data_IF_787880387998
#
_entry.id   IF_787880387998
#
_cell.length_a   1.000
_cell.length_b   1.000
_cell.length_c   1.000
_cell.angle_alpha   90.00
_cell.angle_beta   90.00
_cell.angle_gamma   90.00
#
_symmetry.space_group_name_H-M   'P 1'
#
loop_
_entity.id
_entity.type
_entity.pdbx_description
1 polymer ?
#
# COMPACT_ATOMS: atom_id res chain seq x y z
N UNK A 1 -48.22 32.26 41.39
CA UNK A 1 -47.59 33.12 40.15
C UNK A 1 -46.16 32.30 40.25
N UNK A 2 -45.81 31.32 39.76
CA UNK A 2 -44.68 30.32 39.21
C UNK A 2 -43.79 30.46 38.19
N UNK A 3 -42.73 31.12 37.96
CA UNK A 3 -42.43 31.16 36.64
C UNK A 3 -41.11 29.98 36.75
N UNK A 4 -41.46 28.90 35.89
CA UNK A 4 -40.97 27.92 34.82
C UNK A 4 -39.71 28.27 34.39
N UNK A 5 -38.72 28.28 34.22
CA UNK A 5 -37.24 28.35 33.71
C UNK A 5 -37.07 27.35 33.25
N UNK A 6 -37.38 27.20 31.83
CA UNK A 6 -36.59 26.34 30.78
C UNK A 6 -35.31 26.31 30.65
N UNK A 7 -34.33 25.61 31.35
CA UNK A 7 -33.21 25.24 31.11
C UNK A 7 -32.94 24.52 29.44
N UNK A 8 -32.78 25.11 28.50
CA UNK A 8 -32.04 24.36 27.15
C UNK A 8 -30.93 24.02 26.89
N UNK A 9 -30.48 22.69 27.38
CA UNK A 9 -29.00 22.04 27.30
C UNK A 9 -28.86 21.85 25.97
N UNK A 10 -28.32 22.76 25.27
CA UNK A 10 -27.58 22.46 24.05
C UNK A 10 -26.82 21.19 23.95
N UNK A 11 -27.02 19.94 23.61
CA UNK A 11 -25.74 19.27 22.83
C UNK A 11 -25.44 19.85 21.87
N UNK A 12 -23.76 20.05 22.17
CA UNK A 12 -23.04 19.88 21.01
C UNK A 12 -22.03 18.64 20.38
N UNK A 13 -22.94 18.09 19.45
CA UNK A 13 -22.47 17.06 19.01
C UNK A 13 -21.12 16.97 18.27
N UNK A 14 -19.85 16.78 19.06
CA UNK A 14 -18.57 16.82 18.63
C UNK A 14 -18.40 15.80 17.55
N UNK A 15 -18.59 16.02 16.21
CA UNK A 15 -18.47 15.74 14.86
C UNK A 15 -16.52 15.21 15.24
N UNK A 16 -16.86 14.07 15.08
CA UNK A 16 -15.16 12.89 15.44
C UNK A 16 -14.94 13.48 13.51
N UNK A 17 -13.80 14.47 13.91
CA UNK A 17 -12.96 14.58 12.98
C UNK A 17 -11.93 13.61 12.76
N UNK A 18 -11.88 12.66 11.19
CA UNK A 18 -10.67 11.84 11.43
C UNK A 18 -9.69 12.77 10.99
N UNK A 19 -8.90 12.49 11.72
CA UNK A 19 -7.64 12.91 11.66
C UNK A 19 -6.96 12.36 10.41
N UNK A 20 -6.68 12.84 9.65
CA UNK A 20 -5.68 12.73 8.26
C UNK A 20 -4.35 12.27 8.99
N UNK A 21 -4.16 10.75 8.68
CA UNK A 21 -3.00 10.65 9.49
C UNK A 21 -1.69 11.14 8.49
N UNK A 22 -0.71 11.83 9.33
CA UNK A 22 0.54 12.59 8.54
C UNK A 22 1.45 11.40 7.58
N UNK A 23 1.71 12.12 6.51
CA UNK A 23 2.62 11.23 6.28
C UNK A 23 3.79 10.71 6.92
N UNK A 24 4.04 9.23 6.67
CA UNK A 24 5.09 8.81 7.38
C UNK A 24 6.49 8.83 6.37
N UNK A 25 6.99 9.51 5.47
CA UNK A 25 7.69 9.95 4.81
C UNK A 25 8.85 10.97 5.89
N UNK A 26 10.24 10.21 6.36
CA UNK A 26 10.97 10.96 7.35
C UNK A 26 11.39 12.54 5.95
N UNK A 27 11.71 13.41 6.50
CA UNK A 27 12.04 14.54 6.12
C UNK A 27 13.60 14.63 6.12
N UNK A 28 14.34 15.25 4.97
CA UNK A 28 15.64 14.65 4.64
C UNK A 28 16.11 13.68 5.12
N UNK A 29 15.45 12.41 4.46
CA UNK A 29 16.27 11.20 4.44
C UNK A 29 17.04 10.77 3.11
N UNK A 30 18.48 10.48 3.19
CA UNK A 30 19.77 9.89 2.87
C UNK A 30 19.74 7.88 2.62
N UNK A 31 19.67 8.13 1.23
CA UNK A 31 20.15 6.41 1.00
C UNK A 31 21.35 5.96 0.17
N UNK A 32 22.29 6.45 0.84
CA UNK A 32 23.77 5.97 -0.12
C UNK A 32 24.63 5.11 0.45
N UNK A 33 24.54 4.48 2.05
CA UNK A 33 25.17 3.55 2.28
C UNK A 33 23.91 2.52 2.81
N UNK A 34 24.29 1.06 2.76
CA UNK A 34 23.39 0.08 2.95
C UNK A 34 23.07 0.12 4.44
N UNK A 35 23.95 0.92 5.57
CA UNK A 35 22.63 1.21 6.72
C UNK A 35 21.86 2.44 6.60
N UNK A 36 21.68 3.10 6.10
CA UNK A 36 21.08 3.99 5.69
C UNK A 36 19.17 3.00 5.17
N UNK A 37 19.37 1.93 4.13
CA UNK A 37 18.34 0.98 3.95
C UNK A 37 17.89 0.72 5.13
N UNK A 38 18.77 -0.07 6.48
CA UNK A 38 18.32 -0.61 7.15
C UNK A 38 17.50 0.33 8.52
N UNK A 39 18.25 1.35 8.91
CA UNK A 39 17.59 2.59 9.39
C UNK A 39 16.25 2.86 9.03
N UNK A 40 15.96 2.96 7.82
CA UNK A 40 14.52 3.20 7.62
C UNK A 40 13.37 2.57 6.79
N UNK A 41 13.80 1.03 7.32
CA UNK A 41 13.02 -0.30 7.13
C UNK A 41 11.44 0.41 7.99
N UNK A 42 11.19 0.40 8.84
CA UNK A 42 10.43 0.95 9.80
C UNK A 42 9.42 2.11 8.85
N UNK A 43 10.16 2.97 8.36
CA UNK A 43 9.27 3.89 7.85
C UNK A 43 8.67 3.48 5.96
N UNK A 44 9.63 2.48 6.01
CA UNK A 44 8.78 1.79 4.80
C UNK A 44 8.19 1.07 5.06
N UNK A 45 7.46 0.06 6.41
CA UNK A 45 6.21 -0.55 6.46
C UNK A 45 5.06 0.64 6.55
N UNK A 46 5.51 1.52 7.12
CA UNK A 46 4.91 2.54 7.67
C UNK A 46 4.10 3.22 6.51
N UNK A 47 4.88 3.33 5.69
CA UNK A 47 4.80 4.47 4.53
C UNK A 47 4.03 3.12 3.31
N UNK A 48 4.00 2.12 3.23
CA UNK A 48 3.51 0.98 2.28
C UNK A 48 1.71 0.76 3.22
N UNK A 49 1.82 0.73 4.47
CA UNK A 49 0.62 0.90 5.50
C UNK A 49 -0.20 2.06 5.03
N UNK A 50 0.29 3.30 4.94
CA UNK A 50 -0.30 4.78 4.24
C UNK A 50 -0.91 5.13 3.47
N UNK A 51 -0.12 4.29 2.44
CA UNK A 51 -0.42 4.53 0.72
C UNK A 51 -1.66 3.55 1.00
N UNK A 52 -1.65 2.21 1.54
CA UNK A 52 -2.84 1.19 1.12
C UNK A 52 -4.30 1.32 2.23
N UNK A 53 -3.91 2.35 2.95
CA UNK A 53 -5.07 3.21 4.08
C UNK A 53 -6.14 3.73 3.35
N UNK A 54 -7.44 3.48 3.20
CA UNK A 54 -8.81 3.74 2.12
C UNK A 54 -8.84 5.47 3.00
N UNK A 55 -8.59 5.98 4.03
CA UNK A 55 -8.56 7.12 3.74
C UNK A 55 -7.41 8.13 3.34
N UNK A 56 -6.27 7.64 3.01
CA UNK A 56 -5.31 8.29 2.23
C UNK A 56 -5.57 8.66 0.80
N UNK A 57 -5.57 10.26 0.65
CA UNK A 57 -6.40 10.67 -0.24
C UNK A 57 -5.50 10.61 -1.77
N UNK A 58 -5.84 10.22 -2.69
CA UNK A 58 -5.01 10.25 -4.46
C UNK A 58 -4.73 11.40 -5.26
N UNK A 59 -3.74 11.89 -5.34
CA UNK A 59 -3.17 12.78 -5.85
C UNK A 59 -2.44 14.21 -5.26
N UNK A 60 -1.92 13.61 -4.13
CA UNK A 60 -1.91 14.84 -3.18
C UNK A 60 -0.33 14.74 -3.14
N UNK A 61 0.19 15.62 -2.89
CA UNK A 61 1.91 15.90 -2.88
C UNK A 61 2.81 14.96 -2.09
N UNK A 62 1.78 14.68 -0.91
CA UNK A 62 2.02 13.78 0.04
C UNK A 62 2.08 12.06 -0.24
N UNK A 63 1.37 11.96 -1.27
CA UNK A 63 1.13 10.54 -2.14
C UNK A 63 2.28 10.14 -3.06
N UNK A 64 2.45 11.55 -3.53
CA UNK A 64 3.80 11.30 -4.53
C UNK A 64 5.17 11.16 -3.79
N UNK A 65 5.35 12.45 -2.44
CA UNK A 65 6.40 11.98 -1.83
C UNK A 65 6.77 10.24 -1.27
N UNK A 66 6.05 9.82 -0.64
CA UNK A 66 5.63 8.60 -0.58
C UNK A 66 6.10 7.47 -1.26
N UNK A 67 5.43 7.35 -2.73
CA UNK A 67 5.80 6.76 -3.47
C UNK A 67 6.98 7.12 -3.90
N UNK A 68 7.46 8.16 -4.18
CA UNK A 68 8.85 8.34 -4.40
C UNK A 68 10.15 7.65 -3.09
N UNK A 69 9.69 8.03 -2.52
CA UNK A 69 10.21 7.51 -1.48
C UNK A 69 10.57 5.88 -1.07
N UNK A 70 9.24 5.19 -1.21
CA UNK A 70 9.70 3.45 -1.52
C UNK A 70 9.92 2.92 -3.22
N UNK A 71 10.17 4.16 -3.78
CA UNK A 71 10.38 3.57 -5.00
C UNK A 71 12.12 3.73 -4.96
N UNK A 72 13.03 5.04 -4.41
CA UNK A 72 14.19 4.85 -3.96
C UNK A 72 14.72 3.63 -3.16
N UNK A 73 14.05 4.11 -1.96
CA UNK A 73 14.28 2.96 -0.99
C UNK A 73 14.39 1.30 -1.51
N UNK A 74 13.49 0.86 -2.72
CA UNK A 74 13.48 -0.71 -2.91
C UNK A 74 14.66 -0.66 -3.84
N UNK A 75 14.54 0.63 -4.89
CA UNK A 75 15.81 -0.01 -5.99
C UNK A 75 17.36 0.48 -5.52
N UNK A 76 17.40 0.80 -3.81
CA UNK A 76 18.80 0.80 -3.59
C UNK A 76 18.99 -0.43 -2.38
N UNK A 77 18.08 -1.23 -1.98
CA UNK A 77 18.08 -1.96 -0.73
C UNK A 77 18.86 -3.09 -0.97
N UNK A 78 19.69 -3.45 -0.54
CA UNK A 78 20.52 -4.10 -0.59
C UNK A 78 19.81 -6.11 -0.36
N UNK A 79 18.66 -5.63 1.21
CA UNK A 79 18.04 -7.08 1.45
C UNK A 79 17.00 -7.41 0.70
N UNK A 80 16.29 -6.21 -0.11
CA UNK A 80 14.74 -6.76 -0.54
C UNK A 80 15.30 -6.59 -2.14
N UNK A 81 14.93 -7.57 -3.19
CA UNK A 81 14.89 -7.28 -4.36
C UNK A 81 13.59 -8.07 -5.38
N UNK A 82 12.71 -6.95 -5.68
CA UNK A 82 11.61 -7.24 -6.20
C UNK A 82 11.58 -7.76 -7.76
N UNK A 83 10.83 -8.91 -7.92
CA UNK A 83 10.75 -9.53 -9.29
C UNK A 83 9.71 -9.25 -9.88
N UNK A 84 9.34 -8.07 -10.54
CA UNK A 84 8.37 -7.86 -11.50
C UNK A 84 8.35 -8.71 -12.34
N UNK A 85 6.94 -9.65 -12.69
CA UNK A 85 6.39 -10.50 -13.66
C UNK A 85 5.69 -9.17 -14.70
N UNK A 86 5.48 -10.12 -16.30
CA UNK A 86 4.38 -9.78 -17.01
C UNK A 86 3.52 -9.57 -16.34
N UNK A 87 2.80 -10.41 -16.05
CA UNK A 87 1.44 -9.60 -15.37
C UNK A 87 1.24 -9.01 -14.74
N UNK A 88 2.23 -8.48 -13.91
CA UNK A 88 1.83 -6.90 -13.45
C UNK A 88 1.98 -5.42 -13.98
N UNK A 89 2.43 -5.66 -15.32
CA UNK A 89 2.30 -4.35 -16.01
C UNK A 89 0.43 -4.23 -16.98
N UNK A 90 -0.60 -5.28 -16.73
CA UNK A 90 -1.34 -5.33 -17.40
C UNK A 90 -2.29 -4.89 -15.68
N UNK A 91 -1.76 -5.75 -14.35
CA UNK A 91 -2.28 -5.14 -13.15
C UNK A 91 -2.63 -4.05 -12.81
N UNK A 92 -1.30 -3.63 -13.39
CA UNK A 92 -1.12 -2.53 -13.02
C UNK A 92 -1.34 -1.05 -14.01
N UNK A 93 -1.79 -1.22 -15.07
CA UNK A 93 -2.26 -0.82 -15.99
C UNK A 93 -1.71 0.44 -16.15
N UNK A 94 -0.61 0.76 -16.43
CA UNK A 94 0.63 2.03 -15.81
C UNK A 94 0.33 3.38 -15.17
N UNK A 95 -0.68 2.56 -14.24
CA UNK A 95 -1.28 3.49 -12.50
C UNK A 95 0.19 3.62 -11.95
N UNK A 96 0.84 4.15 -11.35
CA UNK A 96 1.77 4.61 -10.75
C UNK A 96 1.60 3.99 -9.20
N UNK A 97 0.18 4.56 -8.73
CA UNK A 97 0.02 3.86 -7.54
C UNK A 97 -0.25 2.61 -7.72
N UNK A 98 -0.45 1.93 -8.48
CA UNK A 98 -0.75 0.44 -8.16
C UNK A 98 0.66 0.03 -8.56
N UNK A 99 1.52 0.81 -9.37
CA UNK A 99 3.01 0.02 -9.84
C UNK A 99 3.54 0.05 -8.63
N UNK A 100 3.59 1.30 -7.61
CA UNK A 100 4.30 1.28 -6.14
C UNK A 100 3.27 0.41 -5.12
N UNK A 101 2.22 0.18 -5.03
CA UNK A 101 1.37 -1.00 -4.08
C UNK A 101 2.09 -2.51 -4.44
N UNK A 102 2.18 -2.43 -5.80
CA UNK A 102 2.93 -3.70 -5.97
C UNK A 102 4.60 -3.93 -5.22
N UNK A 103 5.37 -2.64 -5.87
CA UNK A 103 6.55 -2.83 -4.67
C UNK A 103 6.37 -2.99 -3.65
N UNK A 104 5.59 -2.09 -2.85
CA UNK A 104 5.46 -1.95 -1.58
C UNK A 104 5.37 -3.14 -1.19
N UNK A 105 4.41 -4.05 -1.48
CA UNK A 105 3.86 -4.78 -0.68
C UNK A 105 4.68 -5.83 -0.85
N UNK A 106 5.62 -5.99 -1.49
CA UNK A 106 6.68 -6.92 -2.26
C UNK A 106 7.33 -6.65 -0.66
N UNK A 107 8.10 -5.41 -0.99
CA UNK A 107 9.34 -5.35 0.51
C UNK A 107 8.66 -5.05 1.43
N UNK A 108 7.52 -4.57 2.21
CA UNK A 108 6.77 -4.82 3.15
C UNK A 108 6.60 -6.25 3.70
N UNK A 109 6.53 -7.30 2.96
CA UNK A 109 5.75 -8.80 2.92
C UNK A 109 7.79 -9.15 3.00
N UNK A 110 8.63 -8.91 2.94
CA UNK A 110 10.01 -9.56 2.44
C UNK A 110 10.83 -8.97 3.88
N UNK A 111 10.54 -7.52 4.30
CA UNK A 111 10.80 -7.02 5.78
C UNK A 111 10.19 -8.05 6.86
N UNK A 112 9.12 -8.08 6.79
CA UNK A 112 8.13 -9.13 7.48
C UNK A 112 8.59 -10.44 7.98
N UNK A 113 8.47 -10.93 7.04
CA UNK A 113 9.19 -12.91 6.68
C UNK A 113 10.61 -12.83 6.08
N UNK A 114 11.89 -12.17 6.93
CA UNK A 114 13.53 -12.64 5.70
C UNK A 114 13.78 -13.63 5.32
N UNK A 115 12.92 -14.66 5.96
CA UNK A 115 12.98 -16.14 5.11
C UNK A 115 12.46 -16.57 4.02
N UNK A 116 11.16 -16.08 3.94
CA UNK A 116 10.63 -16.46 2.83
C UNK A 116 10.92 -16.33 1.82
N UNK A 117 11.25 -16.68 0.62
CA UNK A 117 11.63 -16.67 -0.63
C UNK A 117 11.04 -17.55 -1.90
N UNK A 118 9.98 -18.20 -1.13
CA UNK A 118 8.67 -18.58 -2.30
C UNK A 118 8.41 -17.13 -3.57
N UNK A 119 8.60 -17.55 -4.60
CA UNK A 119 8.19 -16.20 -5.37
C UNK A 119 6.70 -16.18 -5.29
N UNK A 120 6.05 -17.11 -5.45
CA UNK A 120 4.31 -17.33 -5.51
C UNK A 120 4.03 -16.78 -4.24
N UNK A 121 4.44 -16.96 -3.22
CA UNK A 121 4.07 -16.19 -1.96
C UNK A 121 4.55 -14.57 -2.12
N UNK A 122 5.42 -14.19 -2.76
CA UNK A 122 6.02 -12.86 -2.58
C UNK A 122 5.25 -12.10 -3.76
N UNK A 123 4.84 -12.47 -4.88
CA UNK A 123 3.93 -12.06 -5.83
C UNK A 123 2.54 -11.92 -5.10
N UNK A 124 2.07 -13.27 -5.26
CA UNK A 124 0.66 -13.76 -4.19
C UNK A 124 0.45 -12.02 -3.05
N UNK A 125 1.48 -11.65 -1.85
CA UNK A 125 1.23 -10.96 -1.19
C UNK A 125 1.18 -9.39 -1.59
N UNK A 126 2.38 -8.60 -2.75
CA UNK A 126 2.47 -7.96 -3.00
C UNK A 126 1.35 -7.63 -4.46
N UNK A 127 0.24 -8.62 -5.21
CA UNK A 127 -0.44 -8.62 -5.58
C UNK A 127 -1.97 -8.27 -4.86
N UNK A 128 -2.00 -8.50 -3.56
CA UNK A 128 -3.11 -8.78 -2.70
C UNK A 128 -2.74 -6.89 -2.36
N UNK A 129 -1.46 -6.24 -2.23
CA UNK A 129 -1.68 -5.21 -1.74
C UNK A 129 -2.03 -4.03 -3.06
N UNK A 130 -1.42 -4.71 -4.62
CA UNK A 130 -2.37 -3.48 -5.41
C UNK A 130 -3.93 -3.63 -5.33
N UNK A 131 -4.69 -5.15 -5.34
CA UNK A 131 -6.08 -5.08 -5.53
C UNK A 131 -6.77 -4.44 -4.12
N UNK A 132 -6.22 -4.14 -2.97
CA UNK A 132 -6.96 -3.07 -1.73
C UNK A 132 -6.11 -1.71 -1.93
N UNK A 133 -5.51 -1.06 -2.95
CA UNK A 133 -5.06 0.15 -2.88
C UNK A 133 -6.20 0.50 -4.64
N UNK A 134 -6.55 -0.20 -5.54
CA UNK A 134 -7.60 -0.21 -6.68
C UNK A 134 -8.80 -0.53 -6.40
N UNK A 135 -9.03 -1.32 -5.18
CA UNK A 135 -10.26 -0.94 -4.41
C UNK A 135 -10.49 0.28 -3.73
N UNK A 136 -9.65 1.12 -3.05
CA UNK A 136 -9.31 2.19 -2.42
C UNK A 136 -9.61 3.20 -3.57
N UNK A 137 -9.07 3.30 -4.90
CA UNK A 137 -9.79 3.93 -5.85
C UNK A 137 -10.84 3.87 -6.73
N UNK A 138 -11.92 3.26 -6.20
CA UNK A 138 -12.95 2.80 -6.39
C UNK A 138 -13.10 1.85 -7.70
N UNK A 139 -11.90 0.95 -7.82
CA UNK A 139 -11.94 -0.38 -8.22
C UNK A 139 -12.73 -0.62 -9.50
N UNK A 140 -12.62 0.72 -10.48
CA UNK A 140 -12.80 0.35 -11.74
C UNK A 140 -11.98 0.85 -13.47
N UNK A 141 -12.35 -0.02 -14.26
CA UNK A 141 -11.39 0.63 -15.72
C UNK A 141 -10.06 -0.47 -15.93
N UNK A 142 -10.37 -1.75 -14.59
CA UNK A 142 -9.06 -2.65 -15.20
C UNK A 142 -9.55 -4.04 -14.73
N UNK A 143 -9.46 -4.51 -16.08
CA UNK A 143 -10.87 -6.13 -16.01
C UNK A 143 -9.40 -7.41 -15.43
N UNK A 144 -8.13 -7.10 -15.17
CA UNK A 144 -6.66 -7.84 -14.80
C UNK A 144 -7.42 -7.85 -13.27
N UNK A 145 -7.11 -6.79 -12.20
CA UNK A 145 -7.46 -6.03 -11.05
C UNK A 145 -8.55 -6.58 -10.81
N UNK A 146 -9.63 -6.75 -11.23
CA UNK A 146 -11.33 -7.06 -11.21
C UNK A 146 -11.29 -8.65 -11.06
N UNK A 147 -10.60 -9.43 -12.33
CA UNK A 147 -10.43 -11.02 -12.01
C UNK A 147 -9.82 -11.18 -10.71
N UNK A 148 -8.67 -10.89 -10.43
CA UNK A 148 -7.57 -11.29 -9.30
C UNK A 148 -8.76 -11.31 -8.07
N UNK A 149 -9.17 -9.81 -8.21
CA UNK A 149 -10.09 -9.97 -6.93
C UNK A 149 -10.93 -10.92 -7.06
N UNK A 150 -11.94 -11.24 -8.05
CA UNK A 150 -12.67 -12.98 -8.10
C UNK A 150 -12.00 -14.14 -7.11
N UNK A 151 -10.81 -14.05 -7.60
CA UNK A 151 -9.58 -15.57 -7.50
C UNK A 151 -9.30 -15.19 -5.97
N UNK A 152 -8.95 -14.19 -5.82
CA UNK A 152 -8.13 -13.95 -4.31
C UNK A 152 -9.65 -14.33 -3.25
N UNK A 153 -10.87 -13.70 -3.40
CA UNK A 153 -12.46 -14.25 -2.96
C UNK A 153 -12.28 -15.65 -2.90
N UNK A 154 -11.81 -16.00 -3.69
CA UNK A 154 -12.43 -17.58 -4.06
C UNK A 154 -11.69 -19.15 -3.47
N UNK A 155 -10.35 -18.16 -3.15
CA UNK A 155 -8.65 -18.61 -2.53
C UNK A 155 -7.92 -19.15 -3.43
N UNK A 156 -8.03 -18.45 -4.65
CA UNK A 156 -7.57 -19.26 -6.12
C UNK A 156 -6.20 -18.50 -6.63
N UNK A 157 -6.05 -17.51 -6.02
CA UNK A 157 -4.97 -16.21 -6.04
C UNK A 157 -3.37 -16.92 -6.42
N UNK A 158 -3.08 -17.64 -5.55
CA UNK A 158 -1.81 -18.54 -5.36
C UNK A 158 -1.70 -19.09 -6.80
N UNK A 159 -2.62 -20.16 -7.14
CA UNK A 159 -2.73 -21.16 -8.49
C UNK A 159 -2.45 -20.10 -9.53
N UNK A 160 -3.38 -18.74 -9.84
CA UNK A 160 -3.18 -18.12 -10.88
C UNK A 160 -1.76 -17.67 -10.88
N UNK A 161 -1.14 -16.63 -9.60
CA UNK A 161 -0.03 -16.67 -9.44
C UNK A 161 1.13 -17.20 -10.38
N UNK A 162 0.85 -18.58 -8.98
CA UNK A 162 1.87 -19.99 -9.94
C UNK A 162 1.91 -19.67 -11.34
N UNK A 163 0.88 -19.81 -12.09
CA UNK A 163 0.55 -20.06 -13.58
C UNK A 163 1.54 -18.80 -14.17
N UNK A 164 1.00 -17.78 -13.79
CA UNK A 164 1.55 -16.40 -14.54
C UNK A 164 3.39 -16.32 -13.95
N UNK A 165 3.71 -16.79 -13.05
CA UNK A 165 5.54 -16.29 -12.97
C UNK A 165 6.17 -17.14 -14.68
N UNK A 166 7.01 -16.01 -14.71
CA UNK A 166 7.86 -16.34 -15.97
C UNK A 166 8.87 -18.03 -15.12
N UNK A 167 8.65 -19.07 -16.31
CA UNK A 167 9.46 -20.09 -16.06
C UNK A 167 10.98 -19.86 -16.45
N UNK A 168 11.92 -19.69 -15.11
CA UNK A 168 13.22 -19.48 -14.69
C UNK A 168 13.63 -21.11 -15.54
#
# INVERSE_FOLDING_TARGET
>A
MSKLLLLALGLLAASPTLAQTASPVPTGYTLKAPTDFDQYQPQVLETVAWLSNPTTPFGTSDRAAANRFLIEWISGSPTVSVGVEPYVMELTNKDSDLLTAFLGGWASYSLQHPNEKDPVVLNMEATKTVLAVYKNKGGKGNKTATELIKLNEQGKLPEWVKAHLSRK
#
